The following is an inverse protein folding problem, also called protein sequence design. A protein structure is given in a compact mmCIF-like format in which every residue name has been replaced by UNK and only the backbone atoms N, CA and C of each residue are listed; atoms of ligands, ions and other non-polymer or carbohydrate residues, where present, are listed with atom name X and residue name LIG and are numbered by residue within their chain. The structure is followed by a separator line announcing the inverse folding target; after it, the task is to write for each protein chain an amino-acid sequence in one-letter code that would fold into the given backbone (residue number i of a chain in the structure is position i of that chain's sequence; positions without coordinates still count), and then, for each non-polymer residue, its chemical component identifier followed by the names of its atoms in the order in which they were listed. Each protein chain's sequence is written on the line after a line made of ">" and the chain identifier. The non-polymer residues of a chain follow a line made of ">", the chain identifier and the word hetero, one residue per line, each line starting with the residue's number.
data_IF_397863276406
#
_entry.id   IF_397863276406
#
_cell.length_a   1.000
_cell.length_b   1.000
_cell.length_c   1.000
_cell.angle_alpha   90.00
_cell.angle_beta   90.00
_cell.angle_gamma   90.00
#
_symmetry.space_group_name_H-M   'P 1'
#
loop_
_entity.id
_entity.type
_entity.pdbx_description
1 polymer ?
#
# COMPACT_ATOMS: atom_id res chain seq x y z
N UNK A 1 -6.07 -30.30 47.02
CA UNK A 1 -4.62 -30.06 45.84
C UNK A 1 -5.69 -28.99 45.23
N UNK A 2 -5.35 -27.39 45.55
CA UNK A 2 -5.78 -26.12 44.75
C UNK A 2 -5.78 -25.88 43.04
N UNK A 3 -6.20 -26.58 42.42
CA UNK A 3 -6.00 -25.98 40.63
C UNK A 3 -5.71 -24.27 40.73
N UNK A 4 -4.71 -23.86 40.19
CA UNK A 4 -4.14 -22.44 39.99
C UNK A 4 -4.77 -21.99 38.62
N UNK A 5 -6.09 -21.46 38.45
CA UNK A 5 -6.49 -21.48 37.23
C UNK A 5 -5.54 -19.82 37.41
N UNK A 6 -4.60 -20.06 36.45
CA UNK A 6 -3.76 -18.56 35.79
C UNK A 6 -4.92 -18.12 34.31
N UNK A 7 -5.79 -17.99 34.62
CA UNK A 7 -5.95 -16.77 33.28
C UNK A 7 -5.13 -15.71 33.03
N UNK A 8 -4.56 -15.96 31.80
CA UNK A 8 -3.55 -15.31 31.15
C UNK A 8 -3.72 -13.96 30.99
N UNK A 9 -3.89 -12.88 31.15
CA UNK A 9 -4.01 -11.37 30.49
C UNK A 9 -4.42 -11.38 28.83
N UNK A 10 -3.86 -12.42 28.45
CA UNK A 10 -4.53 -12.25 26.64
C UNK A 10 -5.40 -13.67 26.48
N UNK A 11 -6.29 -14.36 27.79
CA UNK A 11 -7.27 -15.03 27.34
C UNK A 11 -8.12 -14.38 27.65
N UNK A 12 -8.77 -13.09 26.23
CA UNK A 12 -9.99 -13.04 26.23
C UNK A 12 -11.68 -13.53 26.77
N UNK A 13 -12.09 -13.27 28.00
CA UNK A 13 -13.21 -13.62 28.11
C UNK A 13 -14.20 -13.78 27.17
N UNK A 14 -15.01 -14.58 26.60
CA UNK A 14 -15.75 -14.59 25.83
C UNK A 14 -17.17 -14.03 26.78
N UNK A 15 -17.28 -12.75 27.08
CA UNK A 15 -18.09 -11.77 27.10
C UNK A 15 -18.80 -11.97 25.78
N UNK A 16 -20.14 -12.33 25.53
CA UNK A 16 -20.52 -11.92 23.98
C UNK A 16 -20.69 -10.47 23.80
N UNK A 17 -19.72 -10.14 23.22
CA UNK A 17 -19.48 -8.60 22.53
C UNK A 17 -21.13 -8.52 21.97
N UNK A 18 -21.74 -7.23 22.78
CA UNK A 18 -23.10 -6.97 21.95
C UNK A 18 -22.48 -5.67 21.10
N UNK A 19 -22.49 -5.52 20.25
CA UNK A 19 -22.51 -5.11 18.58
C UNK A 19 -22.57 -3.79 18.92
N UNK A 20 -21.44 -3.11 19.68
CA UNK A 20 -21.39 -1.53 20.05
C UNK A 20 -20.77 -1.66 18.60
N UNK A 21 -21.36 -1.02 17.67
CA UNK A 21 -20.79 -0.10 16.28
C UNK A 21 -18.83 -0.02 16.54
N UNK A 22 -18.68 -0.88 15.23
CA UNK A 22 -17.35 -0.49 15.09
C UNK A 22 -16.27 0.71 15.26
N UNK A 23 -16.19 1.02 16.70
CA UNK A 23 -15.57 2.10 16.74
C UNK A 23 -13.92 2.63 15.77
N UNK A 24 -14.54 3.45 14.79
CA UNK A 24 -14.07 4.06 13.90
C UNK A 24 -13.40 5.21 14.20
N UNK A 25 -11.79 5.19 14.78
CA UNK A 25 -10.65 6.35 14.92
C UNK A 25 -10.57 7.12 13.55
N UNK A 26 -11.37 8.10 13.97
CA UNK A 26 -11.49 9.10 12.66
C UNK A 26 -9.79 9.87 12.63
N UNK A 27 -8.59 9.68 13.36
CA UNK A 27 -7.46 10.20 13.27
C UNK A 27 -6.24 8.90 12.79
N UNK A 28 -7.04 7.47 12.75
CA UNK A 28 -5.82 6.86 12.26
C UNK A 28 -6.78 6.03 10.54
N UNK A 29 -7.95 6.76 10.15
CA UNK A 29 -8.22 6.69 8.74
C UNK A 29 -7.66 7.07 7.97
N UNK A 30 -6.26 7.69 7.91
CA UNK A 30 -5.58 8.10 6.77
C UNK A 30 -4.46 7.25 6.75
N UNK A 31 -3.72 6.68 7.71
CA UNK A 31 -2.91 5.28 7.99
C UNK A 31 -3.93 3.95 7.61
N UNK A 32 -5.21 3.99 7.78
CA UNK A 32 -5.81 2.64 7.75
C UNK A 32 -6.01 2.33 6.69
N UNK A 33 -6.16 3.35 5.51
CA UNK A 33 -6.55 3.36 4.11
C UNK A 33 -4.99 2.76 3.25
N UNK A 34 -4.15 3.01 3.66
CA UNK A 34 -2.63 2.46 3.50
C UNK A 34 -2.53 0.52 3.86
N UNK A 35 -3.50 0.47 4.76
CA UNK A 35 -3.75 -1.48 5.54
C UNK A 35 -4.65 -1.70 4.36
N UNK A 36 -5.64 -1.16 4.13
CA UNK A 36 -6.62 -1.68 3.81
C UNK A 36 -7.22 -2.28 2.26
N UNK A 37 -5.89 -1.85 1.45
CA UNK A 37 -6.03 -1.68 0.10
C UNK A 37 -6.92 -0.46 -0.32
N UNK A 38 -6.54 0.37 -0.55
CA UNK A 38 -6.90 1.41 -0.54
C UNK A 38 -6.57 1.88 -2.18
N UNK A 39 -7.28 2.26 -2.99
CA UNK A 39 -7.20 2.88 -4.40
C UNK A 39 -5.89 3.06 -4.71
N UNK A 40 -5.31 2.37 -6.01
CA UNK A 40 -4.25 2.40 -6.62
C UNK A 40 -3.84 4.10 -6.59
N UNK A 41 -2.91 4.79 -5.86
CA UNK A 41 -2.45 5.66 -6.22
C UNK A 41 -1.59 6.12 -7.38
N UNK A 42 -1.68 7.03 -8.01
CA UNK A 42 -0.91 7.69 -9.19
C UNK A 42 0.82 7.32 -8.62
N UNK A 43 1.62 7.01 -8.63
CA UNK A 43 3.23 7.70 -8.64
C UNK A 43 3.14 8.86 -8.80
N UNK A 44 3.77 9.67 -7.65
CA UNK A 44 4.16 11.17 -8.36
C UNK A 44 5.40 11.23 -8.21
N UNK A 45 6.13 11.35 -9.26
CA UNK A 45 7.68 10.97 -9.77
C UNK A 45 8.44 12.38 -9.12
N UNK A 46 7.67 13.26 -9.13
CA UNK A 46 8.31 14.88 -9.01
C UNK A 46 8.63 14.46 -7.22
N UNK A 47 7.81 13.95 -6.19
CA UNK A 47 8.16 14.10 -4.48
C UNK A 47 9.20 12.73 -4.25
N UNK A 48 9.27 12.12 -5.30
CA UNK A 48 11.01 10.55 -5.11
C UNK A 48 11.90 11.70 -4.53
N UNK A 49 12.24 11.08 -4.19
CA UNK A 49 14.06 10.94 -3.77
C UNK A 49 14.92 11.52 -5.31
N UNK A 50 15.81 12.08 -5.37
CA UNK A 50 16.69 12.49 -6.52
C UNK A 50 17.11 11.02 -7.37
N UNK A 51 17.71 10.23 -6.43
CA UNK A 51 17.91 8.90 -7.31
C UNK A 51 16.97 8.00 -8.17
N UNK A 52 16.00 8.06 -7.29
CA UNK A 52 14.60 7.01 -7.74
C UNK A 52 14.36 7.88 -9.18
N UNK A 53 14.22 9.15 -8.75
CA UNK A 53 13.41 9.80 -9.76
C UNK A 53 14.27 10.40 -11.10
N UNK A 54 15.53 9.91 -11.02
CA UNK A 54 16.44 10.26 -12.32
C UNK A 54 16.51 8.96 -12.99
N UNK A 55 16.23 7.75 -12.53
CA UNK A 55 15.82 6.50 -13.09
C UNK A 55 14.50 6.31 -13.37
N UNK A 56 13.87 6.46 -12.79
CA UNK A 56 12.31 6.89 -13.32
C UNK A 56 12.11 7.68 -14.76
N UNK A 57 12.72 8.71 -15.09
CA UNK A 57 12.89 9.47 -15.89
C UNK A 57 13.70 8.84 -17.31
N UNK A 58 14.64 7.99 -16.66
CA UNK A 58 15.60 7.65 -17.95
C UNK A 58 14.61 6.04 -18.59
N UNK A 59 14.04 5.56 -17.70
CA UNK A 59 13.51 4.29 -17.86
C UNK A 59 12.68 4.46 -19.08
N UNK A 60 11.45 5.71 -18.48
CA UNK A 60 10.66 6.55 -19.40
C UNK A 60 11.60 6.54 -20.76
N UNK A 61 11.56 7.74 -20.48
CA UNK A 61 12.42 8.02 -21.72
C UNK A 61 13.12 6.86 -23.07
N UNK A 62 13.33 5.73 -22.08
CA UNK A 62 14.69 4.39 -23.19
C UNK A 62 13.11 3.91 -23.83
N UNK A 63 11.74 3.69 -22.85
CA UNK A 63 10.63 3.00 -23.16
C UNK A 63 10.07 4.07 -24.29
N UNK A 64 10.10 5.29 -24.71
CA UNK A 64 9.25 5.86 -25.66
C UNK A 64 10.20 5.91 -26.70
N UNK A 65 11.78 6.04 -26.64
CA UNK A 65 12.52 6.03 -27.77
C UNK A 65 12.19 4.10 -28.40
N UNK A 66 12.30 3.60 -27.46
CA UNK A 66 11.98 2.01 -28.23
C UNK A 66 10.77 2.45 -29.25
N UNK A 67 9.82 1.94 -28.48
CA UNK A 67 8.33 2.81 -29.03
C UNK A 67 8.62 3.64 -30.55
N UNK A 68 8.99 4.77 -30.15
CA UNK A 68 9.66 5.53 -31.55
C UNK A 68 10.46 4.42 -32.69
N UNK A 69 11.93 4.10 -32.24
CA UNK A 69 12.31 2.84 -32.62
C UNK A 69 11.43 1.75 -33.79
N UNK A 70 10.89 1.27 -33.09
CA UNK A 70 9.90 0.23 -33.47
C UNK A 70 8.61 0.99 -34.95
N UNK A 71 8.38 1.84 -34.41
CA UNK A 71 7.24 2.52 -35.62
C UNK A 71 8.05 3.17 -36.83
N UNK A 72 8.98 3.34 -36.49
CA UNK A 72 10.42 4.19 -37.47
C UNK A 72 10.43 2.57 -38.51
N UNK A 73 11.56 1.60 -37.64
CA UNK A 73 11.50 0.16 -38.63
C UNK A 73 10.09 -0.14 -39.33
N UNK A 74 9.19 -0.41 -38.76
CA UNK A 74 7.90 -0.56 -39.00
C UNK A 74 7.27 0.52 -40.33
N UNK A 75 7.92 1.91 -40.55
CA UNK A 75 7.45 2.22 -41.24
C UNK A 75 7.87 2.28 -42.79
N UNK A 76 9.49 2.58 -42.53
CA UNK A 76 10.39 2.73 -43.16
C UNK A 76 11.28 1.52 -43.81
N UNK A 77 10.92 0.46 -43.04
CA UNK A 77 11.39 -0.79 -43.73
C UNK A 77 10.40 -1.73 -44.08
#
# INVERSE_FOLDING_TARGET
>A
MSVNNKVHETQQAYEPMQLQSPYVDEGLLPMQIIEGGGNAQSADFSAMPAPVRYFGYAFLGLMLSFVLAVVYVSMFR
#
